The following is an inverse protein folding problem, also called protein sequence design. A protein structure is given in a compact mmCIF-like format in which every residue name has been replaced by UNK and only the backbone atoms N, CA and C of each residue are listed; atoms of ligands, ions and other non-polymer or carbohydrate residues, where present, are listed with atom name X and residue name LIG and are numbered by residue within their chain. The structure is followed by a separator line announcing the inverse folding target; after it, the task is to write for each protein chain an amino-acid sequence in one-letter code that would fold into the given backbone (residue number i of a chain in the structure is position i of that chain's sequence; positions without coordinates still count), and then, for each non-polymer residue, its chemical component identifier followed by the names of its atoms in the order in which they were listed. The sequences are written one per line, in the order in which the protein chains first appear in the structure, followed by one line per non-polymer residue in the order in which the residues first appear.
data_IF_431201564173
#
_entry.id   IF_431201564173
#
_cell.length_a   1.000
_cell.length_b   1.000
_cell.length_c   1.000
_cell.angle_alpha   90.00
_cell.angle_beta   90.00
_cell.angle_gamma   90.00
#
_symmetry.space_group_name_H-M   'P 1'
#
loop_
_entity.id
_entity.type
_entity.pdbx_description
1 polymer ?
#
# COMPACT_ATOMS: atom_id res chain seq x y z
N UNK A 1 0.70 -5.77 -2.02
CA UNK A 1 0.92 -6.08 -0.32
C UNK A 1 0.12 -7.18 0.15
N UNK A 2 -1.22 -7.53 -0.50
CA UNK A 2 -2.20 -8.90 -0.24
C UNK A 2 -1.49 -9.70 -0.78
N UNK A 3 -0.50 -10.29 -1.64
CA UNK A 3 -0.31 -11.32 -2.39
C UNK A 3 0.79 -12.09 -1.71
N UNK A 4 1.46 -11.27 -0.52
CA UNK A 4 2.55 -11.83 -0.01
C UNK A 4 1.63 -12.86 1.59
N UNK A 5 0.67 -12.43 1.54
CA UNK A 5 0.40 -12.71 2.42
C UNK A 5 -0.42 -14.36 2.71
N UNK A 6 -0.63 -14.82 1.63
CA UNK A 6 -1.05 -16.14 1.58
C UNK A 6 -0.60 -17.28 0.90
N UNK A 7 0.78 -17.07 1.48
CA UNK A 7 1.89 -18.13 1.42
C UNK A 7 1.89 -18.95 2.56
N UNK A 8 1.39 -18.57 3.97
CA UNK A 8 1.72 -19.12 5.21
C UNK A 8 0.70 -20.61 5.28
N UNK A 9 0.32 -20.80 4.34
CA UNK A 9 -0.69 -21.80 4.28
C UNK A 9 0.10 -23.30 3.68
N UNK A 10 1.21 -23.59 3.58
CA UNK A 10 1.98 -24.49 3.41
C UNK A 10 1.65 -25.99 4.31
N UNK A 11 0.79 -26.78 3.99
CA UNK A 11 1.13 -28.19 4.77
C UNK A 11 1.96 -28.98 4.07
N UNK A 12 3.01 -29.29 4.23
CA UNK A 12 4.07 -30.59 3.72
C UNK A 12 3.37 -31.29 2.37
N UNK A 13 4.32 -31.46 0.85
CA UNK A 13 4.44 -32.20 0.24
C UNK A 13 4.82 -33.39 0.57
N UNK A 14 4.08 -34.30 0.37
CA UNK A 14 4.16 -36.15 0.29
C UNK A 14 3.38 -36.71 -0.55
N UNK A 15 3.85 -37.71 -1.42
CA UNK A 15 2.95 -38.56 -2.66
C UNK A 15 3.46 -38.48 -3.86
N UNK A 16 4.56 -38.80 -4.10
CA UNK A 16 4.88 -39.46 -5.55
C UNK A 16 3.73 -40.90 -5.88
N UNK A 17 3.19 -40.67 -7.18
CA UNK A 17 3.01 -42.14 -7.93
C UNK A 17 1.07 -42.21 -8.48
N UNK A 18 1.24 -42.13 -9.49
CA UNK A 18 0.87 -43.11 -10.27
C UNK A 18 0.25 -42.16 -11.47
N UNK A 19 0.74 -42.93 -13.01
CA UNK A 19 0.35 -42.17 -13.97
C UNK A 19 -1.39 -42.94 -14.26
N UNK A 20 -2.45 -42.26 -14.88
CA UNK A 20 -3.26 -42.76 -15.80
C UNK A 20 -4.62 -41.82 -15.49
N UNK A 21 -4.86 -41.29 -16.14
CA UNK A 21 -6.36 -40.07 -16.53
C UNK A 21 -6.14 -38.89 -17.09
N UNK A 22 -6.71 -38.52 -18.20
CA UNK A 22 -6.41 -37.03 -18.51
C UNK A 22 -8.13 -36.42 -18.18
N UNK A 23 -7.59 -36.60 -16.87
CA UNK A 23 -8.78 -35.22 -15.97
C UNK A 23 -8.56 -33.85 -16.46
N UNK A 24 -9.00 -33.25 -16.73
CA UNK A 24 -9.01 -31.94 -17.21
C UNK A 24 -8.73 -31.23 -16.14
N UNK A 25 -7.12 -30.46 -15.43
CA UNK A 25 -6.95 -30.53 -14.52
C UNK A 25 -7.82 -29.13 -13.67
N UNK A 26 -8.55 -29.46 -13.04
CA UNK A 26 -9.16 -28.37 -12.49
C UNK A 26 -8.29 -26.83 -12.55
N UNK A 27 -8.15 -25.64 -12.87
CA UNK A 27 -8.05 -24.30 -12.66
C UNK A 27 -7.26 -24.30 -11.27
N UNK A 28 -6.29 -24.26 -11.29
CA UNK A 28 -5.02 -24.09 -9.91
C UNK A 28 -5.14 -22.49 -9.94
N UNK A 29 -6.12 -21.82 -8.73
CA UNK A 29 -6.36 -20.48 -8.54
C UNK A 29 -4.87 -20.31 -7.08
N UNK A 30 -4.06 -20.75 -7.05
CA UNK A 30 -3.12 -20.78 -5.59
C UNK A 30 -2.05 -20.46 -5.74
N UNK A 31 -1.66 -20.04 -7.28
CA UNK A 31 -0.26 -19.51 -8.08
C UNK A 31 0.41 -18.31 -7.15
N UNK A 32 0.44 -18.40 -5.91
CA UNK A 32 0.54 -17.22 -4.77
C UNK A 32 2.01 -16.56 -5.41
N UNK A 33 3.33 -17.71 -5.21
CA UNK A 33 4.44 -17.35 -5.31
C UNK A 33 4.55 -16.43 -6.42
N UNK A 34 4.18 -16.18 -7.73
CA UNK A 34 3.41 -15.74 -8.98
C UNK A 34 3.33 -14.43 -8.86
N UNK A 35 2.26 -14.63 -8.10
CA UNK A 35 0.80 -13.10 -7.99
C UNK A 35 2.27 -12.20 -7.28
N UNK A 36 3.07 -13.06 -5.98
CA UNK A 36 3.38 -12.05 -4.96
C UNK A 36 4.31 -10.96 -5.91
N UNK A 37 5.33 -11.95 -6.97
CA UNK A 37 6.26 -11.48 -7.81
C UNK A 37 5.32 -9.84 -8.77
N UNK A 38 4.33 -10.54 -9.41
CA UNK A 38 3.52 -9.78 -10.52
C UNK A 38 2.87 -8.33 -9.38
N UNK A 39 2.72 -8.76 -8.17
CA UNK A 39 2.37 -7.46 -7.16
C UNK A 39 3.37 -6.56 -7.18
N UNK A 40 4.37 -7.13 -7.12
CA UNK A 40 5.60 -6.19 -6.81
C UNK A 40 6.08 -4.97 -8.03
N UNK A 41 5.78 -6.34 -9.27
CA UNK A 41 6.47 -5.42 -10.41
C UNK A 41 5.25 -3.95 -10.69
N UNK A 42 3.92 -4.09 -10.76
CA UNK A 42 3.72 -3.07 -10.16
C UNK A 42 3.95 -1.85 -9.98
N UNK A 43 5.28 -1.79 -8.91
CA UNK A 43 5.62 -0.73 -8.50
C UNK A 43 6.86 -0.67 -9.46
N UNK A 44 7.93 -1.45 -9.83
CA UNK A 44 8.65 -1.70 -11.23
C UNK A 44 8.09 -0.47 -12.39
N UNK A 45 6.72 -1.01 -12.39
CA UNK A 45 6.11 -0.18 -13.77
C UNK A 45 5.56 1.43 -13.52
N UNK A 46 5.39 1.47 -12.03
CA UNK A 46 5.39 2.79 -11.77
C UNK A 46 6.50 3.64 -11.03
N UNK A 47 7.29 3.41 -10.83
CA UNK A 47 8.95 4.07 -10.84
C UNK A 47 9.18 5.43 -11.31
N UNK A 48 9.40 6.25 -11.03
CA UNK A 48 9.72 8.05 -11.12
C UNK A 48 11.22 8.19 -10.97
N UNK A 49 11.78 9.11 -11.46
CA UNK A 49 13.18 9.74 -11.43
C UNK A 49 14.02 9.29 -12.48
N UNK A 50 15.31 10.01 -12.75
CA UNK A 50 16.10 9.77 -13.12
C UNK A 50 16.93 9.08 -13.37
N UNK A 51 16.68 7.46 -12.09
CA UNK A 51 17.54 6.41 -12.06
C UNK A 51 16.79 5.57 -13.08
N UNK A 52 15.53 5.67 -13.13
CA UNK A 52 14.41 4.69 -13.23
C UNK A 52 14.41 3.20 -14.38
N UNK A 53 15.51 3.95 -16.05
CA UNK A 53 16.23 2.87 -16.31
C UNK A 53 17.35 1.71 -15.99
N UNK A 54 17.72 2.45 -14.69
CA UNK A 54 18.65 1.02 -14.47
C UNK A 54 18.11 0.15 -13.35
N UNK A 55 17.16 1.07 -11.84
CA UNK A 55 16.42 0.60 -11.27
C UNK A 55 15.18 0.11 -11.17
N UNK A 56 14.46 -0.04 -12.59
CA UNK A 56 13.36 -1.00 -12.92
C UNK A 56 13.69 -2.23 -13.28
N UNK A 57 12.75 -3.06 -12.75
CA UNK A 57 12.80 -4.82 -13.27
C UNK A 57 13.02 -4.43 -14.84
N UNK A 58 11.73 -3.57 -15.58
CA UNK A 58 11.16 -3.65 -16.60
C UNK A 58 11.91 -2.68 -17.59
N UNK A 59 12.46 -3.48 -18.88
CA UNK A 59 13.72 -2.78 -19.96
C UNK A 59 12.87 -1.90 -20.32
N UNK A 60 11.19 -2.05 -20.45
CA UNK A 60 10.68 -1.05 -21.40
C UNK A 60 10.12 0.40 -20.47
N UNK A 61 10.93 0.57 -19.38
CA UNK A 61 10.94 1.86 -18.07
C UNK A 61 11.70 2.77 -18.73
N UNK A 62 11.95 3.88 -19.02
CA UNK A 62 13.26 4.77 -18.61
C UNK A 62 13.12 5.98 -17.80
N UNK A 63 14.26 6.64 -17.83
CA UNK A 63 14.61 7.97 -16.77
C UNK A 63 13.31 8.40 -17.32
N UNK A 64 13.04 9.41 -16.36
CA UNK A 64 11.40 10.54 -16.56
C UNK A 64 11.69 11.22 -15.20
N UNK A 65 10.87 12.53 -15.56
CA UNK A 65 10.50 13.24 -14.42
C UNK A 65 11.72 13.80 -13.57
N UNK A 66 12.80 13.34 -14.14
CA UNK A 66 14.33 13.86 -13.11
C UNK A 66 14.40 15.03 -12.81
N UNK A 67 14.16 16.15 -13.75
CA UNK A 67 13.79 17.65 -13.31
C UNK A 67 12.73 17.88 -12.29
N UNK A 68 12.32 16.88 -11.49
CA UNK A 68 11.20 17.58 -10.18
C UNK A 68 11.61 17.90 -9.09
N UNK A 69 11.49 18.91 -8.53
CA UNK A 69 11.99 19.64 -6.98
C UNK A 69 12.11 18.45 -6.64
N UNK A 70 11.57 17.17 -6.05
CA UNK A 70 11.74 16.07 -5.44
C UNK A 70 11.89 14.77 -6.57
N UNK A 71 12.61 14.81 -6.86
CA UNK A 71 13.04 13.83 -7.86
C UNK A 71 13.19 11.83 -7.11
N UNK A 72 12.68 11.11 -7.84
CA UNK A 72 12.44 9.94 -7.65
C UNK A 72 11.39 9.25 -7.06
N UNK A 73 10.97 8.30 -6.69
CA UNK A 73 9.51 7.58 -5.80
C UNK A 73 8.64 7.32 -6.60
N UNK A 74 7.94 6.79 -6.78
CA UNK A 74 6.44 6.27 -7.89
C UNK A 74 5.58 7.19 -8.57
N UNK A 75 4.92 7.16 -9.34
CA UNK A 75 3.86 7.67 -9.65
C UNK A 75 2.50 6.78 -8.96
N UNK A 76 1.34 7.42 -8.85
CA UNK A 76 0.74 7.44 -7.70
C UNK A 76 -0.33 5.74 -8.45
N UNK A 77 -0.86 5.92 -9.65
CA UNK A 77 -1.59 5.02 -10.34
C UNK A 77 -1.32 4.60 -11.71
N UNK A 78 -2.24 4.84 -12.71
CA UNK A 78 -2.20 4.94 -14.38
C UNK A 78 -1.81 6.74 -14.59
N UNK A 79 -1.51 7.43 -13.19
CA UNK A 79 -1.19 8.90 -14.13
C UNK A 79 0.35 9.06 -13.41
N UNK A 80 0.99 10.56 -13.54
CA UNK A 80 2.51 10.60 -13.59
C UNK A 80 2.08 11.62 -12.03
N UNK A 81 1.19 11.92 -11.11
CA UNK A 81 0.81 12.26 -9.78
C UNK A 81 1.84 11.54 -9.32
N UNK A 82 2.72 12.05 -7.84
CA UNK A 82 3.30 11.42 -6.77
C UNK A 82 2.32 12.24 -5.70
N UNK A 83 1.99 11.40 -4.99
CA UNK A 83 0.50 11.49 -4.42
C UNK A 83 1.39 10.81 -2.65
N UNK A 84 1.43 12.00 -2.10
CA UNK A 84 1.66 11.70 -0.62
C UNK A 84 1.02 10.76 0.34
N UNK A 85 -0.85 10.95 0.62
CA UNK A 85 -1.02 9.73 1.15
C UNK A 85 -1.42 8.07 0.44
N UNK A 86 -1.33 8.11 -0.49
CA UNK A 86 -1.32 7.14 -0.94
C UNK A 86 0.19 6.17 -1.08
N UNK A 87 0.96 7.23 -1.46
CA UNK A 87 2.18 6.47 -1.32
C UNK A 87 2.94 6.14 -0.12
N UNK A 88 2.11 6.83 1.15
CA UNK A 88 2.80 6.42 2.63
C UNK A 88 2.13 5.13 2.90
N UNK A 89 0.46 5.34 2.76
CA UNK A 89 -0.18 4.24 2.87
C UNK A 89 1.02 3.06 2.25
N UNK A 90 0.97 2.97 1.02
CA UNK A 90 1.82 2.15 0.32
C UNK A 90 2.84 1.51 1.00
N UNK A 91 3.94 1.95 1.10
CA UNK A 91 5.21 1.40 1.49
C UNK A 91 4.92 1.11 2.94
N UNK A 92 3.95 1.90 3.46
CA UNK A 92 3.61 0.86 5.06
C UNK A 92 3.37 -0.24 5.17
N UNK A 93 2.04 -0.33 4.25
CA UNK A 93 1.58 -1.86 4.31
C UNK A 93 2.45 -2.60 3.65
N UNK A 94 3.33 -2.42 2.52
CA UNK A 94 4.25 -3.52 2.22
C UNK A 94 5.29 -3.44 3.03
N UNK A 95 5.73 -2.58 4.03
CA UNK A 95 6.65 -2.83 5.01
C UNK A 95 6.09 -3.85 6.54
N UNK A 96 4.86 -3.48 6.38
CA UNK A 96 4.07 -4.48 6.74
C UNK A 96 3.74 -6.14 6.94
N UNK A 97 3.61 -6.08 5.47
CA UNK A 97 3.18 -7.66 4.67
C UNK A 97 5.01 -8.29 5.27
N UNK A 98 6.08 -7.39 4.81
CA UNK A 98 7.19 -8.12 5.16
C UNK A 98 7.38 -8.68 6.94
N UNK A 99 6.71 -7.29 7.32
CA UNK A 99 7.61 -7.84 9.09
C UNK A 99 6.37 -8.82 9.24
N UNK A 100 5.16 -8.70 9.02
CA UNK A 100 4.28 -10.07 9.52
C UNK A 100 4.71 -11.60 8.74
N UNK A 101 5.37 -11.62 7.36
CA UNK A 101 5.31 -12.58 6.45
C UNK A 101 6.92 -13.14 6.16
N UNK A 102 7.92 -12.55 6.75
CA UNK A 102 8.89 -12.50 6.61
C UNK A 102 9.61 -13.66 6.04
N UNK A 103 9.22 -15.00 6.50
CA UNK A 103 10.05 -15.90 6.23
C UNK A 103 9.16 -16.39 4.67
N UNK A 104 8.34 -16.11 4.31
CA UNK A 104 7.78 -16.32 3.28
C UNK A 104 8.47 -15.77 1.67
N UNK A 105 8.76 -14.07 2.51
CA UNK A 105 9.50 -13.43 1.37
C UNK A 105 10.94 -13.93 0.79
N UNK A 106 11.87 -14.75 2.29
CA UNK A 106 12.43 -14.92 2.11
C UNK A 106 13.10 -16.38 1.21
N UNK A 107 11.51 -17.04 1.84
CA UNK A 107 11.56 -18.74 0.76
C UNK A 107 11.43 -18.42 -0.44
N UNK A 108 10.66 -17.60 -1.08
CA UNK A 108 10.78 -17.05 -2.67
C UNK A 108 11.96 -16.25 -2.86
N UNK A 109 13.14 -15.90 -2.46
CA UNK A 109 14.06 -14.94 -3.30
C UNK A 109 13.33 -13.03 -3.12
N UNK A 110 12.14 -12.91 -2.68
CA UNK A 110 11.57 -12.06 -3.25
C UNK A 110 12.13 -10.60 -2.26
N UNK A 111 13.02 -10.98 -0.92
CA UNK A 111 13.18 -9.63 -0.32
C UNK A 111 14.33 -8.64 -0.48
N UNK A 112 14.91 -9.16 -1.59
CA UNK A 112 16.07 -8.06 -2.02
C UNK A 112 14.99 -6.90 -2.81
N UNK A 113 13.89 -7.31 -3.23
CA UNK A 113 13.01 -6.76 -4.92
C UNK A 113 12.54 -6.17 -3.50
N UNK A 114 11.55 -6.37 -2.82
CA UNK A 114 10.20 -5.84 -1.76
C UNK A 114 11.72 -4.74 -1.03
N UNK A 115 12.87 -4.86 -0.66
CA UNK A 115 13.68 -3.86 -0.06
C UNK A 115 14.18 -2.77 -0.50
N UNK A 116 14.27 -3.13 -1.89
CA UNK A 116 14.48 -1.90 -3.31
C UNK A 116 13.08 -1.36 -3.34
N UNK A 117 11.89 -1.77 -3.51
CA UNK A 117 11.05 -0.71 -3.48
C UNK A 117 10.24 -0.05 -2.34
N UNK A 118 10.67 -0.75 -1.23
CA UNK A 118 10.54 0.18 -0.16
C UNK A 118 11.30 1.37 0.26
N UNK A 119 12.81 0.75 0.35
CA UNK A 119 13.63 1.83 -0.16
C UNK A 119 13.96 2.80 -0.76
N UNK A 120 13.32 2.94 -1.72
CA UNK A 120 12.73 3.63 -2.74
C UNK A 120 11.76 4.79 -2.71
N UNK A 121 10.60 4.60 -2.22
CA UNK A 121 9.67 5.19 -1.29
C UNK A 121 10.43 5.40 0.56
N UNK A 122 11.20 5.15 1.04
CA UNK A 122 11.76 5.87 2.26
C UNK A 122 12.68 7.13 2.14
N UNK A 123 13.64 6.67 0.79
CA UNK A 123 14.37 7.51 -0.31
C UNK A 123 13.26 8.92 -0.66
N UNK A 124 12.35 9.00 -1.27
CA UNK A 124 11.39 9.87 -1.57
C UNK A 124 11.14 10.85 -0.55
N UNK A 125 10.52 10.00 0.59
CA UNK A 125 10.04 10.58 1.78
C UNK A 125 10.46 11.66 2.20
N UNK A 126 11.74 11.49 2.46
CA UNK A 126 13.55 11.91 3.05
C UNK A 126 13.62 13.29 2.06
N UNK A 127 13.54 12.88 1.05
CA UNK A 127 13.69 13.77 -0.01
C UNK A 127 12.06 15.15 0.04
N UNK A 128 11.33 14.38 0.45
CA UNK A 128 10.26 15.06 0.40
C UNK A 128 9.95 16.25 1.89
N UNK A 129 11.09 15.99 2.61
CA UNK A 129 11.14 16.51 4.05
C UNK A 129 12.28 16.94 4.30
N UNK A 130 12.11 18.36 4.53
CA UNK A 130 12.96 19.96 4.83
C UNK A 130 13.20 19.53 6.25
N UNK A 131 14.11 19.17 6.82
CA UNK A 131 14.69 19.24 8.62
C UNK A 131 15.95 20.49 8.93
N UNK A 132 15.30 20.83 10.11
CA UNK A 132 16.61 22.04 10.89
C UNK A 132 17.04 21.07 12.19
N UNK A 133 17.89 20.21 11.93
CA UNK A 133 17.92 19.46 13.32
C UNK A 133 17.26 17.97 13.42
N UNK A 134 16.17 17.98 14.05
CA UNK A 134 15.36 16.86 14.06
C UNK A 134 13.40 17.34 14.28
N UNK A 135 13.86 18.88 13.64
CA UNK A 135 12.60 19.48 13.40
C UNK A 135 12.20 19.13 11.75
N UNK A 136 10.67 18.91 11.33
CA UNK A 136 10.47 19.58 9.62
C UNK A 136 9.92 20.95 10.15
N UNK A 137 10.78 21.66 8.57
CA UNK A 137 10.21 22.83 8.47
C UNK A 137 9.61 23.27 7.62
N UNK A 138 9.72 22.18 6.20
CA UNK A 138 8.69 21.88 5.58
C UNK A 138 8.41 20.73 4.88
N UNK A 139 7.56 20.55 4.17
CA UNK A 139 6.95 19.30 3.59
C UNK A 139 6.27 18.90 3.05
N UNK A 140 6.83 18.63 1.53
CA UNK A 140 6.23 18.00 -0.02
C UNK A 140 5.18 17.07 0.37
N UNK A 141 3.61 16.95 -0.07
CA UNK A 141 2.97 16.03 0.00
C UNK A 141 2.74 15.99 -1.53
N UNK A 142 3.08 16.69 -2.24
CA UNK A 142 2.17 16.57 -3.70
C UNK A 142 3.44 16.68 -4.30
N UNK A 143 3.78 16.08 -5.81
CA UNK A 143 4.23 16.59 -6.97
C UNK A 143 3.61 16.21 -8.24
N UNK A 144 3.07 16.99 -9.05
CA UNK A 144 2.10 16.77 -9.92
C UNK A 144 0.83 17.71 -9.95
N UNK A 145 0.10 17.98 -10.83
CA UNK A 145 -0.49 19.10 -10.91
C UNK A 145 -1.65 18.05 -11.26
N UNK A 146 -2.93 17.38 -10.41
CA UNK A 146 -3.67 16.52 -10.20
C UNK A 146 -4.13 16.13 -11.86
N UNK A 147 -5.45 17.27 -12.35
CA UNK A 147 -6.19 17.66 -13.22
C UNK A 147 -5.43 17.40 -14.43
N UNK A 148 -4.83 18.57 -14.62
CA UNK A 148 -3.86 18.72 -15.75
C UNK A 148 -2.79 17.74 -16.05
N UNK A 149 -2.07 16.55 -15.28
CA UNK A 149 -1.75 15.53 -15.58
C UNK A 149 -2.86 14.37 -15.85
N UNK A 150 -3.92 14.23 -15.52
CA UNK A 150 -4.96 13.16 -15.78
C UNK A 150 -5.69 14.04 -17.75
N UNK A 151 -5.54 15.02 -18.03
CA UNK A 151 -5.81 15.28 -18.99
C UNK A 151 -5.04 14.96 -20.61
N UNK A 152 -3.82 14.16 -19.74
CA UNK A 152 -2.83 14.37 -20.90
C UNK A 152 -2.07 12.66 -20.86
N UNK A 153 -2.49 12.32 -21.67
CA UNK A 153 -2.23 10.43 -22.18
C UNK A 153 -0.67 10.53 -22.99
N UNK A 154 0.58 10.12 -22.13
CA UNK A 154 1.19 9.90 -22.69
C UNK A 154 2.17 8.63 -21.79
N UNK A 155 3.04 8.21 -22.56
CA UNK A 155 4.42 7.54 -21.55
C UNK A 155 5.05 8.54 -20.53
N UNK A 156 5.60 8.47 -19.18
CA UNK A 156 6.34 9.19 -18.25
C UNK A 156 7.26 9.86 -19.19
N UNK A 157 8.12 8.91 -19.58
CA UNK A 157 9.15 8.97 -20.74
C UNK A 157 9.35 9.94 -21.37
N UNK A 158 7.89 10.88 -21.82
CA UNK A 158 7.66 11.46 -22.98
C UNK A 158 7.36 13.05 -22.56
N UNK A 159 6.44 12.90 -21.42
CA UNK A 159 5.98 14.16 -20.46
C UNK A 159 6.86 14.83 -20.22
N UNK A 160 7.44 15.83 -20.90
CA UNK A 160 8.30 17.04 -20.51
C UNK A 160 7.66 18.56 -20.26
N UNK A 161 6.38 18.57 -20.37
CA UNK A 161 5.73 19.57 -19.76
C UNK A 161 5.90 19.74 -18.45
N UNK A 162 7.01 20.89 -17.60
CA UNK A 162 7.26 21.18 -16.51
C UNK A 162 6.20 21.50 -15.48
N UNK A 163 5.63 22.16 -16.45
CA UNK A 163 4.63 23.29 -15.74
C UNK A 163 3.13 22.30 -15.56
N UNK A 164 2.99 20.65 -15.60
CA UNK A 164 2.49 19.71 -15.08
C UNK A 164 3.06 19.86 -13.64
N UNK A 165 4.28 19.34 -13.18
CA UNK A 165 5.40 19.16 -12.58
C UNK A 165 5.62 20.06 -10.98
N UNK A 166 4.58 20.66 -10.93
CA UNK A 166 4.45 21.55 -9.58
C UNK A 166 4.87 20.69 -8.46
N UNK A 167 5.68 20.76 -7.68
CA UNK A 167 5.92 20.43 -6.21
C UNK A 167 5.17 21.42 -5.26
N UNK A 168 4.54 20.93 -4.52
CA UNK A 168 3.25 21.16 -3.40
C UNK A 168 3.92 21.06 -1.78
N UNK A 169 4.49 22.37 -1.22
CA UNK A 169 4.99 22.25 -0.10
C UNK A 169 4.23 23.31 1.24
N UNK A 170 4.07 22.45 2.26
CA UNK A 170 3.53 22.96 3.54
C UNK A 170 4.41 23.07 4.72
N UNK A 171 4.65 24.11 5.70
CA UNK A 171 4.90 23.85 7.10
C UNK A 171 3.76 23.64 8.01
N UNK A 172 2.31 23.79 7.95
CA UNK A 172 1.38 23.91 8.91
C UNK A 172 -0.03 23.00 8.15
N UNK A 173 0.31 22.13 7.03
CA UNK A 173 -1.14 21.14 7.13
C UNK A 173 -0.17 19.45 6.88
N UNK A 174 -0.85 18.70 5.91
CA UNK A 174 -0.88 17.21 5.72
C UNK A 174 -0.59 16.58 6.90
N UNK A 175 -1.40 16.60 8.49
CA UNK A 175 -0.65 15.58 8.93
C UNK A 175 -0.76 14.08 9.04
N UNK A 176 -1.72 13.84 8.19
CA UNK A 176 -2.19 12.34 7.61
C UNK A 176 -0.75 11.83 6.93
N UNK A 177 -0.56 12.64 5.59
CA UNK A 177 0.81 12.30 5.17
C UNK A 177 2.02 12.26 5.64
N UNK A 178 2.09 13.24 6.42
CA UNK A 178 2.96 12.95 7.36
C UNK A 178 3.26 12.08 8.41
N UNK A 179 1.83 11.27 9.24
CA UNK A 179 1.47 10.27 9.92
C UNK A 179 2.23 8.99 8.94
N UNK A 180 1.69 9.00 7.18
CA UNK A 180 2.15 7.82 7.10
C UNK A 180 3.41 7.11 6.19
N UNK A 181 4.53 8.65 6.11
CA UNK A 181 5.78 8.82 6.02
C UNK A 181 6.07 8.17 6.86
N UNK A 182 5.59 8.68 8.21
CA UNK A 182 6.52 8.64 9.75
C UNK A 182 6.50 6.88 10.22
N UNK A 183 5.30 6.35 9.58
CA UNK A 183 5.10 4.82 9.89
C UNK A 183 5.93 3.73 8.40
N UNK A 184 5.74 4.06 7.69
CA UNK A 184 6.74 3.75 6.54
C UNK A 184 7.90 3.71 6.85
N UNK A 185 8.37 5.19 7.25
CA UNK A 185 9.49 4.77 7.52
C UNK A 185 10.35 3.91 8.75
N UNK A 186 9.13 4.09 9.53
CA UNK A 186 9.74 3.49 11.24
C UNK A 186 9.19 1.97 10.83
N UNK A 187 7.91 1.04 9.45
CA UNK A 187 8.14 0.15 9.59
C UNK A 187 9.85 -0.64 8.57
N UNK A 188 10.17 0.46 7.77
CA UNK A 188 11.23 0.06 7.08
C UNK A 188 12.71 -0.11 7.79
N UNK A 189 12.79 0.69 9.11
CA UNK A 189 14.11 0.52 9.91
C UNK A 189 13.94 -0.79 10.51
N UNK A 190 12.92 -0.95 10.73
CA UNK A 190 12.32 -2.13 11.64
C UNK A 190 12.74 -2.93 11.21
N UNK A 191 12.62 -3.03 9.54
CA UNK A 191 12.60 -4.47 8.22
C UNK A 191 13.91 -4.29 8.00
N UNK A 192 15.09 -2.83 7.94
CA UNK A 192 15.92 -3.40 7.59
C UNK A 192 17.22 -2.37 7.94
N UNK A 193 17.07 -1.74 8.71
CA UNK A 193 17.84 -1.15 10.26
C UNK A 193 18.48 -0.45 9.69
N UNK A 194 17.73 0.86 8.67
CA UNK A 194 18.30 2.32 8.33
C UNK A 194 18.10 3.33 9.14
N UNK A 195 18.74 3.69 9.98
CA UNK A 195 18.65 4.88 11.18
C UNK A 195 18.07 5.90 10.79
N UNK A 196 18.68 6.46 9.30
CA UNK A 196 18.27 7.71 8.75
C UNK A 196 16.59 7.40 8.93
N UNK A 197 15.93 6.70 8.49
CA UNK A 197 14.61 6.59 8.41
C UNK A 197 13.73 6.65 9.34
N UNK A 198 14.76 6.14 10.97
CA UNK A 198 14.18 6.25 11.89
C UNK A 198 13.88 7.96 12.61
N UNK A 199 15.13 8.48 12.70
CA UNK A 199 14.96 9.71 12.46
C UNK A 199 14.12 10.52 11.66
N UNK A 200 13.99 10.29 10.41
CA UNK A 200 12.92 10.96 9.43
C UNK A 200 11.81 10.53 9.96
N UNK A 201 11.15 9.41 10.67
CA UNK A 201 9.73 9.17 11.28
C UNK A 201 9.81 9.81 12.54
N UNK A 202 10.52 9.59 13.31
CA UNK A 202 10.18 10.54 14.70
C UNK A 202 10.04 12.21 13.94
N UNK A 203 10.68 12.62 12.83
CA UNK A 203 10.65 14.30 13.00
C UNK A 203 9.42 14.39 12.48
N UNK A 204 8.86 13.61 11.77
CA UNK A 204 7.37 13.48 10.40
C UNK A 204 6.12 13.07 11.86
N UNK A 205 6.51 12.28 12.90
CA UNK A 205 5.03 11.76 13.80
C UNK A 205 4.87 13.15 14.27
N UNK A 206 6.34 13.81 14.70
CA UNK A 206 6.29 14.88 16.08
C UNK A 206 5.52 15.78 15.01
N UNK A 207 6.17 16.12 14.00
CA UNK A 207 5.11 17.53 12.85
C UNK A 207 3.74 16.89 12.89
N UNK A 208 3.47 15.68 12.22
CA UNK A 208 2.17 15.41 12.36
C UNK A 208 1.10 15.89 13.75
N UNK A 209 1.38 15.50 14.56
CA UNK A 209 0.87 14.86 15.77
C UNK A 209 0.80 17.27 16.49
N UNK A 210 1.85 17.91 15.98
CA UNK A 210 2.23 18.89 16.31
C UNK A 210 0.75 19.58 15.14
N UNK A 211 0.42 19.34 14.16
CA UNK A 211 -0.13 20.23 13.41
C UNK A 211 -1.32 20.07 13.46
N UNK A 212 -1.97 18.90 13.48
CA UNK A 212 -3.14 17.99 13.65
C UNK A 212 -4.30 18.45 12.42
N UNK A 213 -3.42 18.94 11.16
CA UNK A 213 -4.41 19.43 10.07
C UNK A 213 -4.26 18.53 8.77
N UNK A 214 -5.48 18.31 7.99
CA UNK A 214 -5.54 17.16 6.98
C UNK A 214 -6.32 18.31 5.95
N UNK A 215 -6.01 18.93 4.69
CA UNK A 215 -6.64 20.08 4.08
C UNK A 215 -6.48 18.81 2.82
N UNK A 216 -4.76 19.71 2.60
CA UNK A 216 -4.11 19.48 1.38
C UNK A 216 -4.85 19.57 -0.24
N UNK A 217 -5.28 20.86 -0.21
CA UNK A 217 -6.30 21.17 -1.07
C UNK A 217 -5.63 20.75 -2.75
N UNK A 218 -4.84 20.75 -3.03
CA UNK A 218 -3.94 19.94 -4.43
C UNK A 218 -4.45 18.60 -4.79
N UNK A 219 -4.56 18.26 -3.64
CA UNK A 219 -5.01 16.62 -3.63
C UNK A 219 -6.43 16.54 -3.41
N UNK A 220 -7.38 17.42 -2.83
CA UNK A 220 -8.57 16.58 -2.21
C UNK A 220 -9.38 16.61 -3.28
N UNK A 221 -9.22 16.77 -4.55
CA UNK A 221 -10.36 15.97 -5.54
C UNK A 221 -10.22 14.52 -6.12
N UNK A 222 -8.68 14.09 -5.48
CA UNK A 222 -8.21 12.74 -5.61
C UNK A 222 -8.30 11.42 -4.60
N UNK A 223 -7.70 12.31 -3.49
CA UNK A 223 -7.20 11.62 -1.76
C UNK A 223 -7.95 12.93 -1.25
N UNK A 224 -8.67 12.85 -0.89
CA UNK A 224 -9.96 13.82 0.23
C UNK A 224 -9.57 12.62 1.85
N UNK A 225 -8.59 13.05 2.42
CA UNK A 225 -8.68 13.01 3.77
C UNK A 225 -9.03 13.96 4.72
N UNK A 226 -9.82 14.09 5.90
CA UNK A 226 -10.61 14.91 6.89
C UNK A 226 -9.48 14.45 8.17
N UNK A 227 -9.26 12.95 8.74
CA UNK A 227 -9.00 12.45 9.72
C UNK A 227 -7.07 12.51 9.31
N UNK A 228 -6.68 11.99 10.80
CA UNK A 228 -4.96 12.06 10.68
C UNK A 228 -5.00 11.52 12.42
N UNK A 229 -6.34 11.14 12.56
CA UNK A 229 -5.94 10.16 14.02
C UNK A 229 -5.15 8.98 13.75
N UNK A 230 -6.13 8.35 13.19
CA UNK A 230 -5.59 6.71 12.57
C UNK A 230 -4.69 6.47 12.06
N UNK A 231 -3.79 7.76 11.51
CA UNK A 231 -2.37 7.53 10.19
C UNK A 231 -1.59 7.42 11.91
N UNK A 232 -1.74 8.74 12.73
CA UNK A 232 -1.17 8.79 13.86
C UNK A 232 -0.70 7.71 14.55
N UNK A 233 -1.86 7.04 14.90
CA UNK A 233 -1.99 5.82 15.76
C UNK A 233 -1.49 4.87 15.18
N UNK A 234 -1.66 4.59 13.70
CA UNK A 234 -0.46 3.54 13.19
C UNK A 234 0.47 4.26 12.94
N UNK A 235 0.87 5.55 12.94
CA UNK A 235 2.76 5.52 12.87
C UNK A 235 2.90 5.04 14.18
N UNK A 236 2.25 5.70 15.72
CA UNK A 236 2.86 5.08 16.75
C UNK A 236 2.57 3.99 17.21
N UNK A 237 2.46 2.75 16.68
CA UNK A 237 2.32 1.43 16.84
C UNK A 237 3.51 1.08 15.94
N UNK A 238 4.43 1.70 15.05
CA UNK A 238 5.29 1.33 14.35
C UNK A 238 6.38 2.15 15.11
N UNK A 239 6.76 3.12 15.29
CA UNK A 239 7.61 3.84 15.93
C UNK A 239 7.77 3.18 17.85
N UNK A 240 6.77 2.58 18.13
CA UNK A 240 6.12 1.82 19.65
C UNK A 240 7.75 1.14 19.30
N UNK A 241 7.22 0.15 18.62
CA UNK A 241 7.93 -1.35 17.94
C UNK A 241 9.16 -1.05 17.56
N UNK A 242 9.66 -0.14 16.88
CA UNK A 242 10.81 0.69 16.78
C UNK A 242 11.76 1.21 17.51
N UNK A 243 11.28 1.58 19.16
CA UNK A 243 12.19 2.52 19.73
C UNK A 243 12.09 1.55 20.91
N UNK A 244 10.62 1.23 21.50
CA UNK A 244 10.13 0.78 22.92
C UNK A 244 9.77 2.02 23.95
N UNK A 245 9.42 3.27 23.06
CA UNK A 245 9.43 4.80 24.00
C UNK A 245 7.94 4.48 24.18
N UNK A 246 7.68 4.11 25.54
CA UNK A 246 5.92 4.46 26.05
C UNK A 246 4.98 5.44 25.53
N UNK A 247 5.56 6.69 24.68
CA UNK A 247 4.91 7.98 24.86
C UNK A 247 3.97 7.41 23.00
N UNK A 248 4.51 6.66 22.47
CA UNK A 248 3.79 5.98 21.09
C UNK A 248 2.95 5.26 21.96
N UNK A 249 3.27 4.16 22.87
CA UNK A 249 1.95 3.08 22.94
C UNK A 249 0.99 3.67 23.72
N UNK A 250 0.87 5.17 24.51
CA UNK A 250 0.30 5.93 25.23
C UNK A 250 -0.84 6.72 23.71
N UNK A 251 -0.17 6.57 22.83
CA UNK A 251 -1.30 7.68 21.82
C UNK A 251 -1.67 6.56 21.33
N UNK A 252 -1.26 5.33 21.16
CA UNK A 252 -2.12 4.36 20.43
C UNK A 252 -2.96 3.38 21.55
N UNK A 253 -2.64 3.45 22.24
CA UNK A 253 -3.84 2.62 23.47
C UNK A 253 -4.90 4.24 23.74
N UNK A 254 -4.70 5.28 24.14
CA UNK A 254 -5.63 6.41 24.06
C UNK A 254 -6.41 6.45 22.45
N UNK A 255 -5.73 6.18 21.44
CA UNK A 255 -6.68 6.26 19.62
C UNK A 255 -7.60 4.84 20.01
N UNK A 256 -7.18 3.95 20.75
CA UNK A 256 -8.01 2.71 20.42
C UNK A 256 -9.16 2.57 21.87
N UNK A 257 -8.93 3.13 23.07
CA UNK A 257 -9.72 2.63 24.31
C UNK A 257 -10.07 4.13 24.56
N UNK A 258 -10.13 5.83 24.41
CA UNK A 258 -10.50 6.24 24.64
C UNK A 258 -11.97 7.49 23.91
N UNK A 259 -13.20 6.76 24.76
CA UNK A 259 -14.28 7.56 24.35
C UNK A 259 -14.62 8.43 23.69
N UNK A 260 -13.89 9.52 24.65
CA UNK A 260 -14.05 11.16 24.65
C UNK A 260 -12.71 11.43 23.63
N UNK A 261 -11.85 10.67 23.39
CA UNK A 261 -10.81 11.36 22.24
C UNK A 261 -11.72 11.64 20.90
N UNK A 262 -10.84 12.30 20.31
CA UNK A 262 -11.48 12.81 18.93
C UNK A 262 -12.74 13.84 18.87
N UNK A 263 -13.35 14.71 19.94
CA UNK A 263 -14.21 15.38 20.04
C UNK A 263 -13.53 16.53 20.25
N UNK A 264 -12.48 16.71 20.01
CA UNK A 264 -11.59 18.35 20.34
C UNK A 264 -10.89 18.60 18.97
N UNK A 265 -11.15 17.65 17.98
CA UNK A 265 -10.40 17.49 16.85
C UNK A 265 -11.03 18.03 15.79
N UNK A 266 -10.41 17.87 14.23
CA UNK A 266 -11.33 18.44 13.18
C UNK A 266 -12.35 17.55 13.16
N UNK A 267 -13.65 18.13 12.72
CA UNK A 267 -14.90 17.98 12.37
C UNK A 267 -14.75 16.39 11.52
N UNK A 268 -15.69 15.60 11.82
CA UNK A 268 -15.39 14.10 11.35
C UNK A 268 -14.66 12.79 11.65
N UNK A 269 -13.35 13.33 12.74
CA UNK A 269 -12.35 12.11 13.19
C UNK A 269 -13.36 11.70 14.08
N UNK A 270 -12.83 10.12 13.83
CA UNK A 270 -13.15 9.15 14.22
C UNK A 270 -12.31 8.41 15.26
N UNK A 271 -12.66 7.95 15.93
CA UNK A 271 -11.18 6.86 17.19
C UNK A 271 -11.78 5.09 17.28
N UNK A 272 -10.88 4.37 17.28
CA UNK A 272 -11.10 2.89 16.94
C UNK A 272 -11.69 2.41 16.20
N UNK A 273 -11.36 1.01 15.58
CA UNK A 273 -11.51 0.78 14.33
C UNK A 273 -12.97 1.19 14.22
N UNK A 274 -13.37 1.53 12.72
CA UNK A 274 -14.19 1.98 11.90
C UNK A 274 -14.71 1.66 10.77
N UNK A 275 -13.55 1.04 10.29
CA UNK A 275 -13.30 1.30 8.38
C UNK A 275 -12.45 -0.23 8.36
N UNK A 276 -12.41 -0.65 6.96
CA UNK A 276 -11.48 -1.48 6.14
C UNK A 276 -10.14 -0.79 5.92
N UNK A 277 -8.90 -0.97 5.86
CA UNK A 277 -8.02 -0.19 5.49
C UNK A 277 -7.89 0.25 4.04
N UNK A 278 -7.94 1.60 3.87
CA UNK A 278 -7.56 2.07 2.60
C UNK A 278 -6.35 3.49 2.75
N UNK A 279 -6.27 4.02 1.71
CA UNK A 279 -5.16 5.04 1.87
C UNK A 279 -6.16 6.27 2.84
N UNK A 280 -7.13 6.46 3.30
CA UNK A 280 -7.82 7.74 3.92
C UNK A 280 -7.99 6.98 5.27
N UNK A 281 -8.10 5.55 5.59
CA UNK A 281 -8.08 4.99 6.79
C UNK A 281 -7.19 3.80 7.19
N UNK A 282 -6.33 3.78 7.98
CA UNK A 282 -5.69 2.60 8.60
C UNK A 282 -6.09 2.11 10.28
N UNK A 283 -6.67 2.33 10.92
CA UNK A 283 -7.30 2.07 11.90
C UNK A 283 -7.66 0.95 12.11
N UNK A 284 -7.82 -0.02 11.26
CA UNK A 284 -7.93 -1.80 11.54
C UNK A 284 -6.39 -1.87 11.71
N UNK A 285 -5.52 -1.25 10.69
CA UNK A 285 -4.45 -2.24 10.96
C UNK A 285 -3.66 -1.46 12.69
N UNK A 286 -3.86 -0.17 13.01
CA UNK A 286 -3.23 0.39 14.39
C UNK A 286 -4.05 -0.43 15.59
N UNK A 287 -5.26 -1.23 15.08
CA UNK A 287 -5.55 -1.93 15.99
C UNK A 287 -5.24 -3.25 16.06
N UNK A 288 -5.08 -3.46 15.03
CA UNK A 288 -3.62 -5.28 15.27
C UNK A 288 -2.56 -4.58 15.96
N UNK A 289 -1.97 -3.87 15.70
CA UNK A 289 -0.69 -3.34 16.55
C UNK A 289 -0.39 -2.94 17.65
N UNK A 290 -1.85 -2.51 18.15
CA UNK A 290 -2.35 -2.41 19.36
C UNK A 290 -2.30 -3.83 19.84
N UNK A 291 -3.45 -4.51 19.45
CA UNK A 291 -3.09 -6.25 19.62
C UNK A 291 -2.02 -6.61 20.22
N UNK A 292 -1.41 -6.66 19.38
CA UNK A 292 -0.21 -7.28 19.20
C UNK A 292 1.40 -6.83 20.01
N UNK A 293 0.74 -5.25 20.33
CA UNK A 293 1.70 -4.66 21.61
C UNK A 293 1.60 -5.33 23.04
N UNK A 294 0.23 -5.63 23.04
CA UNK A 294 -0.54 -5.64 24.58
C UNK A 294 -0.69 -6.83 24.73
N UNK A 295 -0.88 -8.28 23.46
CA UNK A 295 -1.37 -9.27 23.64
C UNK A 295 -2.64 -9.42 24.52
N UNK A 296 -3.36 -7.94 24.93
CA UNK A 296 -4.86 -8.55 25.43
C UNK A 296 -5.59 -8.26 24.81
N UNK A 297 -6.79 -9.35 25.29
CA UNK A 297 -7.62 -10.28 24.40
C UNK A 297 -9.27 -9.28 24.54
N UNK A 298 -9.32 -8.36 25.30
CA UNK A 298 -9.92 -7.07 24.90
C UNK A 298 -9.71 -6.33 23.45
N UNK A 299 -8.55 -6.49 23.26
CA UNK A 299 -7.73 -5.27 22.05
C UNK A 299 -8.45 -6.24 21.03
N UNK A 300 -7.97 -7.24 21.16
CA UNK A 300 -8.13 -8.90 19.97
C UNK A 300 -9.80 -9.19 19.54
N UNK A 301 -10.20 -8.80 20.66
CA UNK A 301 -11.90 -8.73 20.39
C UNK A 301 -12.44 -7.38 19.42
N UNK A 302 -11.87 -6.40 19.90
CA UNK A 302 -12.21 -5.54 18.83
C UNK A 302 -11.54 -5.73 17.17
N UNK A 303 -10.77 -6.29 17.31
CA UNK A 303 -10.34 -6.60 15.63
C UNK A 303 -11.28 -7.75 15.33
N UNK A 304 -11.49 -8.81 15.94
CA UNK A 304 -12.35 -9.73 15.54
C UNK A 304 -13.75 -9.57 15.53
N UNK A 305 -14.21 -8.37 16.10
CA UNK A 305 -15.68 -8.28 16.15
C UNK A 305 -15.67 -7.67 14.53
N UNK A 306 -14.31 -6.60 14.01
CA UNK A 306 -15.16 -6.25 13.26
C UNK A 306 -14.85 -6.98 11.78
N UNK A 307 -13.47 -7.95 11.97
CA UNK A 307 -13.25 -8.67 11.16
C UNK A 307 -14.25 -9.85 10.78
N UNK A 308 -15.11 -10.28 11.92
CA UNK A 308 -15.98 -11.38 11.72
C UNK A 308 -17.51 -10.64 11.03
N UNK A 309 -17.81 -8.98 10.93
CA UNK A 309 -18.60 -8.71 10.39
C UNK A 309 -18.29 -8.42 9.31
N UNK A 310 -17.34 -8.93 8.22
CA UNK A 310 -16.52 -8.50 6.78
C UNK A 310 -16.47 -9.83 6.42
N UNK A 311 -16.10 -10.71 7.07
CA UNK A 311 -15.57 -11.86 6.24
C UNK A 311 -16.59 -13.08 6.78
N UNK A 312 -17.90 -12.63 6.30
CA UNK A 312 -19.05 -13.51 6.65
C UNK A 312 -19.06 -14.32 5.11
N UNK A 313 -18.30 -14.71 4.10
CA UNK A 313 -18.77 -15.68 3.05
C UNK A 313 -17.49 -16.27 2.43
N UNK A 314 -17.37 -17.15 2.30
CA UNK A 314 -16.56 -17.90 0.88
C UNK A 314 -16.69 -17.64 -0.28
N UNK A 315 -18.79 -17.68 -0.20
CA UNK A 315 -18.94 -17.95 -1.64
C UNK A 315 -19.07 -16.21 -2.43
N UNK A 316 -18.87 -15.18 -1.94
CA UNK A 316 -19.46 -14.24 -2.12
C UNK A 316 -18.36 -13.19 -1.97
N UNK A 317 -18.08 -12.75 -3.31
CA UNK A 317 -16.55 -11.92 -3.10
C UNK A 317 -16.95 -10.36 -2.18
N UNK A 318 -16.18 -10.11 -1.30
CA UNK A 318 -16.21 -8.94 -0.34
C UNK A 318 -16.04 -7.80 -1.04
N UNK A 319 -17.19 -6.62 -1.06
CA UNK A 319 -16.97 -5.69 -2.35
C UNK A 319 -17.28 -4.48 -1.35
N UNK A 320 -16.29 -3.79 -0.58
CA UNK A 320 -16.70 -2.28 0.32
C UNK A 320 -16.69 -1.24 -0.52
N UNK A 321 -16.68 -1.30 -1.88
CA UNK A 321 -16.84 -0.01 -3.20
C UNK A 321 -17.01 -0.86 -3.97
N UNK A 322 -17.71 -0.41 -5.05
CA UNK A 322 -17.57 -0.21 -6.76
C UNK A 322 -16.69 -0.31 -7.40
N UNK A 323 -15.65 1.21 -7.09
CA UNK A 323 -14.67 1.37 -8.18
C UNK A 323 -13.59 1.42 -6.71
N UNK A 324 -12.46 0.06 -7.63
CA UNK A 324 -11.21 -0.30 -7.09
C UNK A 324 -11.63 -0.79 -5.71
N UNK A 325 -12.74 -1.97 -6.13
CA UNK A 325 -13.23 -3.07 -4.41
C UNK A 325 -11.70 -3.98 -4.45
N UNK A 326 -10.69 -4.31 -5.15
CA UNK A 326 -10.07 -5.21 -5.09
C UNK A 326 -9.06 -4.73 -3.82
N UNK A 327 -8.90 -3.43 -3.99
CA UNK A 327 -7.84 -2.68 -3.08
C UNK A 327 -8.71 -3.11 -1.28
N UNK A 328 -9.92 -2.65 -1.42
CA UNK A 328 -10.60 -2.99 -0.05
C UNK A 328 -10.30 -4.54 0.09
N UNK A 329 -10.23 -5.31 -0.79
CA UNK A 329 -10.80 -6.81 -0.21
C UNK A 329 -9.41 -7.19 0.36
N UNK A 330 -8.45 -6.81 -0.76
CA UNK A 330 -7.18 -7.72 -0.38
C UNK A 330 -6.54 -7.05 0.85
N UNK A 331 -6.92 -5.40 1.15
CA UNK A 331 -6.57 -5.33 2.38
C UNK A 331 -7.52 -5.51 3.12
N UNK A 332 -8.48 -6.22 3.43
CA UNK A 332 -8.82 -6.89 4.55
C UNK A 332 -8.43 -8.33 4.58
N UNK A 333 -7.69 -8.78 3.37
CA UNK A 333 -6.98 -10.14 3.64
C UNK A 333 -6.04 -10.03 4.81
N UNK A 334 -5.08 -8.82 4.08
CA UNK A 334 -3.87 -8.71 5.02
C UNK A 334 -4.25 -8.48 6.51
N UNK A 335 -5.37 -7.63 6.82
CA UNK A 335 -5.44 -7.42 8.52
C UNK A 335 -5.99 -9.13 8.65
N UNK A 336 -6.97 -9.83 7.93
CA UNK A 336 -7.32 -10.69 8.65
C UNK A 336 -6.21 -11.97 9.04
N UNK A 337 -5.43 -11.97 7.65
CA UNK A 337 -4.41 -12.97 7.81
C UNK A 337 -2.95 -12.52 8.44
N UNK A 338 -2.84 -11.41 9.22
CA UNK A 338 -2.03 -10.73 10.13
C UNK A 338 -3.15 -11.08 11.92
N UNK A 339 -4.10 -11.16 11.78
CA UNK A 339 -5.15 -11.25 12.61
C UNK A 339 -4.82 -12.96 12.83
N UNK A 340 -5.04 -13.86 11.76
CA UNK A 340 -4.82 -15.10 11.94
C UNK A 340 -3.23 -16.19 12.33
N UNK A 341 -2.47 -15.21 11.93
CA UNK A 341 -0.82 -15.52 12.36
C UNK A 341 -0.56 -15.05 14.17
N UNK A 342 -1.44 -14.22 14.54
CA UNK A 342 -2.09 -14.56 15.95
C UNK A 342 -3.36 -15.38 16.78
N UNK A 343 -3.53 -16.18 15.75
CA UNK A 343 -4.75 -16.69 16.37
C UNK A 343 -4.69 -17.62 17.65
N UNK A 344 -3.77 -17.91 18.37
CA UNK A 344 -3.54 -18.37 19.74
C UNK A 344 -3.77 -17.40 20.50
N UNK A 345 -4.12 -15.92 20.47
CA UNK A 345 -4.31 -14.77 20.94
C UNK A 345 -5.73 -13.94 20.43
N UNK A 346 -5.78 -14.00 19.27
CA UNK A 346 -7.06 -13.63 18.63
C UNK A 346 -8.52 -14.83 18.91
N UNK A 347 -7.74 -16.22 19.04
CA UNK A 347 -9.10 -17.18 18.54
C UNK A 347 -9.66 -17.75 17.20
N UNK A 348 -8.95 -16.65 16.38
CA UNK A 348 -9.35 -16.83 15.02
C UNK A 348 -8.70 -17.12 13.88
N UNK A 349 -9.11 -17.96 13.11
CA UNK A 349 -8.48 -18.24 11.48
C UNK A 349 -9.14 -17.63 10.22
N UNK A 350 -8.75 -16.89 9.61
CA UNK A 350 -9.58 -16.58 8.53
C UNK A 350 -8.59 -17.43 7.06
N UNK A 351 -7.90 -18.32 7.34
CA UNK A 351 -6.81 -18.50 6.04
C UNK A 351 -8.61 -18.73 5.19
N UNK A 352 -9.36 -19.72 5.11
CA UNK A 352 -10.48 -19.92 3.93
C UNK A 352 -10.98 -19.30 3.42
N UNK A 353 -11.26 -17.87 4.21
CA UNK A 353 -12.12 -16.85 3.83
C UNK A 353 -10.85 -16.05 2.90
N UNK A 354 -9.61 -16.12 3.05
CA UNK A 354 -8.90 -15.47 2.21
C UNK A 354 -8.46 -15.97 0.82
N UNK A 355 -8.36 -17.48 1.10
CA UNK A 355 -7.81 -18.15 -0.09
C UNK A 355 -9.01 -18.46 -0.73
N UNK A 356 -10.36 -18.26 -0.20
CA UNK A 356 -11.52 -17.76 -1.29
C UNK A 356 -11.28 -16.62 -2.07
N UNK A 357 -11.66 -15.55 -1.14
CA UNK A 357 -11.27 -14.51 -2.05
C UNK A 357 -10.56 -14.21 -3.37
N UNK A 358 -9.03 -14.33 -2.68
CA UNK A 358 -8.18 -14.27 -3.64
C UNK A 358 -8.26 -14.80 -4.85
N UNK A 359 -8.99 -16.29 -4.63
CA UNK A 359 -9.51 -17.44 -5.85
C UNK A 359 -10.34 -16.98 -6.71
N UNK A 360 -11.54 -16.16 -6.08
CA UNK A 360 -12.17 -15.04 -6.78
C UNK A 360 -11.54 -13.61 -7.71
N UNK A 361 -10.25 -12.76 -7.28
CA UNK A 361 -9.08 -12.36 -8.04
C UNK A 361 -8.61 -12.94 -9.06
N UNK A 362 -8.27 -14.31 -8.72
CA UNK A 362 -7.34 -15.12 -9.60
C UNK A 362 -8.44 -16.09 -10.78
N UNK A 363 -9.34 -15.57 -11.07
CA UNK A 363 -10.11 -16.43 -11.89
C UNK A 363 -11.37 -17.62 -11.58
N UNK A 364 -11.40 -17.79 -10.29
CA UNK A 364 -12.39 -18.58 -9.85
C UNK A 364 -13.69 -17.56 -9.29
N UNK A 365 -14.19 -16.73 -10.38
CA UNK A 365 -15.52 -16.21 -10.59
C UNK A 365 -16.40 -16.19 -11.77
N UNK A 366 -17.51 -15.81 -11.90
CA UNK A 366 -18.58 -16.19 -13.13
C UNK A 366 -17.96 -15.65 -14.26
N UNK A 367 -16.71 -14.42 -14.28
CA UNK A 367 -16.45 -14.40 -16.02
C UNK A 367 -15.28 -15.08 -15.81
N UNK A 368 -14.38 -16.09 -15.33
CA UNK A 368 -12.88 -16.41 -15.40
C UNK A 368 -11.95 -15.81 -15.78
N UNK A 369 -11.79 -14.67 -15.52
CA UNK A 369 -11.02 -13.23 -16.18
C UNK A 369 -10.41 -13.99 -14.40
N UNK A 370 -8.97 -14.11 -14.71
CA UNK A 370 -7.90 -13.31 -13.73
C UNK A 370 -7.29 -12.10 -13.90
N UNK A 371 -7.83 -11.15 -12.71
CA UNK A 371 -7.46 -9.47 -12.52
C UNK A 371 -6.62 -8.95 -12.80
N UNK A 372 -5.33 -10.49 -12.25
CA UNK A 372 -3.98 -9.75 -12.39
C UNK A 372 -3.53 -9.81 -14.01
N UNK A 373 -2.76 -9.07 -14.16
CA UNK A 373 -2.39 -8.74 -15.89
C UNK A 373 -1.41 -9.61 -15.66
N UNK A 374 -1.22 -10.28 -17.10
CA UNK A 374 0.02 -11.33 -17.43
C UNK A 374 0.33 -12.20 -16.48
N UNK A 375 -0.74 -12.29 -15.79
CA UNK A 375 -0.35 -13.85 -14.70
C UNK A 375 -0.83 -14.79 -15.36
N UNK A 376 -1.95 -15.64 -16.33
CA UNK A 376 -2.48 -16.63 -17.12
C UNK A 376 -3.25 -16.10 -18.60
N UNK A 377 -3.48 -16.94 -18.70
CA UNK A 377 -3.91 -16.81 -20.44
C UNK A 377 -5.14 -16.29 -20.54
N UNK A 378 -6.10 -16.24 -19.19
CA UNK A 378 -7.21 -15.10 -18.81
C UNK A 378 -7.60 -14.31 -18.37
N UNK A 379 -6.16 -13.87 -17.93
CA UNK A 379 -6.13 -12.57 -17.10
C UNK A 379 -6.30 -11.40 -18.28
N UNK A 380 -6.56 -10.11 -17.71
CA UNK A 380 -7.13 -8.87 -17.86
C UNK A 380 -5.64 -8.23 -19.09
N UNK A 381 -6.46 -7.60 -20.15
CA UNK A 381 -5.11 -7.11 -21.02
C UNK A 381 -5.20 -5.75 -21.20
N UNK A 382 -5.76 -5.14 -20.49
CA UNK A 382 -6.19 -3.93 -20.74
C UNK A 382 -6.05 -2.40 -19.83
N UNK A 383 -5.04 -2.73 -18.87
CA UNK A 383 -4.76 -1.45 -17.38
C UNK A 383 -5.30 -0.25 -18.18
N UNK A 384 -5.65 0.56 -17.56
CA UNK A 384 -5.62 1.33 -17.50
C UNK A 384 -4.63 2.68 -16.91
N UNK A 385 -3.14 2.13 -17.81
CA UNK A 385 -1.93 2.95 -17.37
C UNK A 385 -1.29 3.42 -18.51
N UNK A 386 -0.44 4.40 -17.89
CA UNK A 386 -0.27 5.27 -18.94
C UNK A 386 1.49 4.57 -19.70
N UNK A 387 2.25 4.27 -18.88
CA UNK A 387 3.48 3.70 -18.74
C UNK A 387 3.18 2.42 -19.37
N UNK A 388 2.60 1.79 -19.04
CA UNK A 388 1.84 0.23 -19.63
C UNK A 388 1.63 0.41 -21.06
N UNK A 389 0.76 1.43 -20.95
CA UNK A 389 -0.23 1.49 -22.83
C UNK A 389 0.72 1.75 -24.19
N UNK A 390 2.50 1.80 -23.75
CA UNK A 390 3.48 2.11 -24.68
C UNK A 390 3.05 3.03 -25.64
N UNK A 391 1.70 4.04 -25.49
CA UNK A 391 1.78 5.09 -26.14
C UNK A 391 2.99 6.76 -26.11
N UNK A 392 3.55 7.06 -27.08
CA UNK A 392 4.48 8.04 -26.92
C UNK A 392 3.65 9.18 -26.28
N UNK A 393 2.35 9.32 -27.25
CA UNK A 393 1.50 10.60 -26.85
C UNK A 393 0.45 10.10 -27.13
N UNK A 394 -0.60 10.91 -26.61
CA UNK A 394 -2.27 11.43 -26.72
C UNK A 394 -2.43 11.19 -28.56
N UNK A 395 -1.35 11.85 -29.67
CA UNK A 395 -1.94 11.60 -30.92
C UNK A 395 -2.25 9.95 -31.72
N UNK A 396 -0.75 9.84 -30.92
CA UNK A 396 -0.77 8.20 -31.57
C UNK A 396 -2.06 7.65 -30.85
N UNK A 397 -2.41 7.79 -29.35
CA UNK A 397 -3.55 7.15 -28.88
C UNK A 397 -4.57 7.19 -29.66
N UNK A 398 -5.22 8.31 -30.02
CA UNK A 398 -6.39 8.76 -30.67
C UNK A 398 -6.92 8.32 -31.26
N UNK A 399 -8.16 7.74 -31.54
CA UNK A 399 -8.45 6.80 -32.28
C UNK A 399 -8.33 5.26 -32.34
N UNK A 400 -7.49 5.07 -31.41
CA UNK A 400 -7.78 3.56 -30.98
C UNK A 400 -8.60 2.69 -30.12
N UNK A 401 -9.40 1.87 -30.38
CA UNK A 401 -9.90 1.34 -29.19
C UNK A 401 -9.09 0.09 -28.20
N UNK A 402 -7.66 0.35 -28.42
CA UNK A 402 -7.19 -1.02 -27.70
C UNK A 402 -5.67 -0.20 -27.25
N UNK A 403 -5.83 0.28 -25.58
CA UNK A 403 -4.96 0.76 -25.47
C UNK A 403 -3.74 0.26 -25.23
N UNK A 404 -3.65 -1.39 -25.32
CA UNK A 404 -2.26 -2.08 -25.04
C UNK A 404 -2.37 -2.62 -26.54
N UNK A 405 -2.34 -2.29 -27.77
CA UNK A 405 -1.94 -2.84 -29.01
C UNK A 405 -0.69 -2.33 -29.19
N UNK A 406 0.68 -1.42 -28.13
CA UNK A 406 1.92 -1.54 -27.86
C UNK A 406 1.97 -1.34 -26.86
N UNK A 407 0.83 -1.88 -25.80
CA UNK A 407 1.58 -2.23 -24.22
C UNK A 407 2.29 -3.08 -24.06
N UNK A 408 2.83 -2.57 -22.93
CA UNK A 408 3.62 -3.58 -21.68
C UNK A 408 2.62 -4.57 -20.30
N UNK A 409 3.67 -5.53 -20.20
CA UNK A 409 2.67 -6.14 -18.59
C UNK A 409 3.31 -5.88 -17.84
N UNK A 410 2.14 -5.09 -17.00
CA UNK A 410 2.61 -4.69 -15.15
C UNK A 410 3.16 -6.22 -14.64
#
# INVERSE_FOLDING_TARGET
ASAATLLTGTTALSGLTTLGSMAASAASYDNYAKLLQYSMYFYDGNMCGSDVDTASQFSWRGSCHGSDEVDGGFHDAGDHVKFGLPAGYTASTLGWGYYEFKDSYDALGQTAHLQALTNRFCDFFKASTKLSGDTVTSFCYQVGVGQADHDVWCSPESQNDQSLRTAYWTSDDASDIAAEYAAALAVNYINFGNAEDLKYAKALYNYSIKTNKANCPEAANFYNSYDYYDDQAWAAGWLYLATNDSTYSSFLNKFMNDTNAGKSGQSGCKWGVYSTMCWNNVSLGAAILQSEITGDAMDWAKVTTYLNGKCTSESTYYCESDWGSARYNTALQMAALATTKYSAKSGMDYSSWCKAQMGMILGNNPKNVNFVVGMDSNSAKYPHHRAASGYQSFDEMKGKTDYSSNGHTL
#
